data_IF_422853739022
#
_entry.id   IF_422853739022
#
_cell.length_a   1.000
_cell.length_b   1.000
_cell.length_c   1.000
_cell.angle_alpha   90.00
_cell.angle_beta   90.00
_cell.angle_gamma   90.00
#
_symmetry.space_group_name_H-M   'P 1'
#
loop_
_entity.id
_entity.type
_entity.pdbx_description
1 polymer ?
#
# COMPACT_ATOMS: atom_id res chain seq x y z
N UNK A 1 17.80 -7.02 5.43
CA UNK A 1 17.17 -8.08 3.74
C UNK A 1 16.33 -6.82 3.25
N UNK A 2 16.83 -7.41 2.20
CA UNK A 2 16.05 -6.61 1.05
C UNK A 2 14.82 -7.65 0.37
N UNK A 3 13.85 -7.66 1.39
CA UNK A 3 13.19 -8.69 0.53
C UNK A 3 12.18 -8.34 -0.51
N UNK A 4 12.42 -9.04 -1.50
CA UNK A 4 11.55 -8.50 -2.71
C UNK A 4 10.84 -7.54 -3.09
N UNK A 5 10.93 -6.54 -3.67
CA UNK A 5 9.69 -5.32 -3.66
C UNK A 5 9.04 -5.57 -5.19
N UNK A 6 9.36 -6.63 -6.15
CA UNK A 6 8.48 -7.43 -6.71
C UNK A 6 7.45 -7.83 -6.21
N UNK A 7 7.55 -8.29 -5.14
CA UNK A 7 6.11 -9.03 -4.63
C UNK A 7 5.64 -8.26 -4.07
N UNK A 8 5.89 -7.26 -3.17
CA UNK A 8 4.87 -6.31 -2.48
C UNK A 8 4.69 -5.25 -4.03
N UNK A 9 5.72 -5.14 -4.98
CA UNK A 9 4.30 -4.55 -6.40
C UNK A 9 3.41 -5.54 -6.84
N UNK A 10 3.94 -6.83 -7.09
CA UNK A 10 2.60 -6.99 -7.49
C UNK A 10 1.46 -7.45 -6.64
N UNK A 11 1.14 -7.72 -5.61
CA UNK A 11 0.54 -7.84 -4.56
C UNK A 11 -0.33 -6.28 -4.79
N UNK A 12 0.73 -5.09 -5.01
CA UNK A 12 -0.28 -3.50 -4.67
C UNK A 12 -0.37 -3.97 -5.81
N UNK A 13 -0.22 -4.21 -7.38
CA UNK A 13 -0.99 -3.91 -8.73
C UNK A 13 -2.10 -4.88 -8.88
N UNK A 14 -2.26 -6.16 -8.20
CA UNK A 14 -2.99 -7.50 -8.11
C UNK A 14 -4.90 -6.94 -7.47
N UNK A 15 -4.03 -6.30 -6.32
CA UNK A 15 -4.88 -6.32 -5.08
C UNK A 15 -5.70 -4.75 -5.18
N UNK A 16 -4.21 -3.88 -5.17
CA UNK A 16 -4.88 -2.34 -4.63
C UNK A 16 -4.98 -1.70 -6.18
N UNK A 17 -4.24 -1.93 -7.43
CA UNK A 17 -4.42 -1.02 -8.06
C UNK A 17 -5.62 -0.57 -8.83
N UNK A 18 -6.95 -1.32 -8.53
CA UNK A 18 -8.24 -1.02 -9.30
C UNK A 18 -8.68 0.62 -8.16
N UNK A 19 -8.09 1.26 -6.96
CA UNK A 19 -8.80 2.11 -6.63
C UNK A 19 -7.55 3.19 -6.43
N UNK A 20 -6.45 2.67 -6.39
CA UNK A 20 -5.00 3.56 -5.68
C UNK A 20 -3.94 3.81 -6.99
N UNK A 21 -3.51 4.77 -6.91
CA UNK A 21 -2.14 4.79 -8.03
C UNK A 21 -1.04 4.25 -7.05
N UNK A 22 -0.30 2.94 -7.03
CA UNK A 22 0.60 1.90 -6.73
C UNK A 22 1.85 1.98 -7.22
N UNK A 23 2.04 2.77 -8.39
CA UNK A 23 3.31 2.91 -8.80
C UNK A 23 4.02 4.19 -8.78
N UNK A 24 5.21 4.46 -8.91
CA UNK A 24 6.16 5.88 -8.70
C UNK A 24 5.42 6.95 -9.44
N UNK A 25 4.53 6.91 -9.98
CA UNK A 25 3.68 8.06 -10.88
C UNK A 25 2.49 8.10 -10.96
N UNK A 26 1.82 8.38 -12.21
CA UNK A 26 0.18 8.64 -11.57
C UNK A 26 -0.93 8.99 -11.08
N UNK A 27 -2.03 8.66 -11.15
CA UNK A 27 -3.36 9.43 -10.39
C UNK A 27 -3.86 7.83 -10.12
N UNK A 28 -4.46 7.89 -8.85
CA UNK A 28 -5.48 7.17 -8.26
C UNK A 28 -6.70 7.05 -9.06
N UNK A 29 -6.98 5.63 -9.61
CA UNK A 29 -8.06 5.41 -10.38
C UNK A 29 -9.68 6.22 -9.65
N UNK A 30 -9.54 5.96 -8.51
CA UNK A 30 -10.38 6.41 -7.20
C UNK A 30 -9.93 7.71 -6.85
N UNK A 31 -10.78 9.17 -6.84
CA UNK A 31 -10.04 10.03 -6.78
C UNK A 31 -10.23 9.85 -5.16
N UNK A 32 -10.98 9.55 -4.20
CA UNK A 32 -10.45 9.39 -2.64
C UNK A 32 -9.52 8.40 -2.37
N UNK A 33 -8.96 7.27 -3.15
CA UNK A 33 -8.14 6.89 -2.68
C UNK A 33 -6.98 7.62 -3.12
N UNK A 34 -6.13 7.70 -1.58
CA UNK A 34 -4.97 8.36 -1.98
C UNK A 34 -3.66 7.32 -2.50
N UNK A 35 -2.65 8.24 -3.15
CA UNK A 35 -1.56 7.14 -3.82
C UNK A 35 -0.83 6.88 -2.88
N UNK A 36 -0.15 5.71 -3.04
CA UNK A 36 0.21 4.72 -1.89
C UNK A 36 2.07 5.90 -1.49
N UNK A 37 2.43 6.69 -2.52
CA UNK A 37 3.40 7.30 -2.62
C UNK A 37 3.47 8.30 -1.22
N UNK A 38 2.32 8.88 -1.06
CA UNK A 38 1.42 10.03 -0.31
C UNK A 38 1.12 9.33 0.84
N UNK A 39 0.75 7.79 0.58
CA UNK A 39 0.49 7.38 2.23
C UNK A 39 1.03 7.76 3.15
N UNK A 40 2.44 7.80 3.59
CA UNK A 40 3.22 8.09 4.66
C UNK A 40 2.89 9.60 4.75
N UNK A 41 2.64 10.33 3.87
CA UNK A 41 2.51 11.86 4.49
C UNK A 41 1.14 12.16 5.61
N UNK A 42 0.44 11.21 5.50
CA UNK A 42 -0.79 11.08 6.22
C UNK A 42 -0.81 10.20 7.28
N UNK A 43 -0.58 9.24 7.09
CA UNK A 43 -0.23 7.73 8.09
C UNK A 43 1.56 7.34 8.50
N UNK A 44 1.56 7.17 9.79
CA UNK A 44 2.56 6.65 10.06
C UNK A 44 2.50 5.20 9.57
N UNK A 45 3.83 4.66 8.89
CA UNK A 45 3.98 3.87 7.95
C UNK A 45 3.86 2.18 8.88
N UNK A 46 3.79 2.18 10.33
CA UNK A 46 3.96 1.39 11.47
C UNK A 46 1.96 1.08 11.53
N UNK A 47 1.35 2.47 11.84
CA UNK A 47 -0.01 2.24 11.53
C UNK A 47 -0.60 1.51 9.74
N UNK A 48 0.00 1.78 9.13
CA UNK A 48 -0.29 1.20 7.65
C UNK A 48 -0.15 -0.44 7.65
N UNK A 49 0.85 -0.55 8.64
CA UNK A 49 1.56 -2.03 8.59
C UNK A 49 1.08 -2.84 9.33
N UNK A 50 -0.33 -2.28 10.36
CA UNK A 50 -0.61 -2.78 11.53
C UNK A 50 -2.43 -2.93 10.30
N UNK A 51 -2.57 -1.74 10.09
CA UNK A 51 -3.90 -1.96 9.28
C UNK A 51 -4.04 -2.73 8.08
N UNK A 52 -2.71 -3.47 7.36
CA UNK A 52 -2.56 -4.18 6.61
C UNK A 52 -2.42 -5.77 6.97
N UNK A 53 -1.92 -5.54 8.27
CA UNK A 53 -1.84 -7.00 9.34
C UNK A 53 -2.92 -7.58 9.93
N UNK A 54 -3.53 -6.76 10.19
CA UNK A 54 -5.29 -6.83 10.34
C UNK A 54 -6.05 -7.21 9.47
N UNK A 55 -5.46 -6.85 8.23
CA UNK A 55 -6.55 -7.47 6.97
C UNK A 55 -7.38 -6.29 6.40
N UNK A 56 -7.40 -5.27 7.13
CA UNK A 56 -7.97 -3.74 6.68
C UNK A 56 -8.99 -3.58 7.74
N UNK A 57 -9.17 -3.63 9.18
CA UNK A 57 -9.38 -3.98 10.22
C UNK A 57 -11.21 -2.87 9.86
N UNK A 58 -10.91 -2.22 9.22
CA UNK A 58 -12.02 -0.92 9.39
C UNK A 58 -12.04 -0.54 7.60
N UNK A 59 -13.20 -1.86 7.16
CA UNK A 59 -13.44 -1.30 5.61
C UNK A 59 -13.92 0.40 5.31
N UNK A 60 -13.31 1.18 5.82
CA UNK A 60 -13.84 2.44 5.02
C UNK A 60 -14.29 2.04 3.60
N UNK A 61 -15.74 1.79 3.66
CA UNK A 61 -16.46 1.68 2.03
C UNK A 61 -15.74 2.73 1.12
N UNK A 62 -15.02 2.61 -0.21
CA UNK A 62 -15.09 1.50 -0.93
C UNK A 62 -13.92 0.43 -0.87
N UNK A 63 -13.28 0.61 0.19
CA UNK A 63 -12.27 -0.15 0.29
C UNK A 63 -12.14 -1.63 0.46
N UNK A 64 -11.94 -2.81 0.07
CA UNK A 64 -12.46 -4.26 -0.04
C UNK A 64 -11.33 -4.73 1.42
N UNK A 65 -11.87 -5.92 2.23
CA UNK A 65 -10.97 -6.36 3.30
C UNK A 65 -9.88 -7.66 2.37
N UNK A 66 -9.19 -7.58 2.54
CA UNK A 66 -8.04 -8.69 1.92
C UNK A 66 -7.35 -9.54 3.09
N UNK A 67 -7.28 -10.37 2.65
CA UNK A 67 -5.83 -11.40 3.73
C UNK A 67 -4.86 -11.88 2.96
N UNK A 68 -4.16 -10.31 3.98
CA UNK A 68 -2.60 -10.63 3.65
C UNK A 68 -2.25 -11.98 4.49
N UNK A 69 -0.91 -12.55 4.22
CA UNK A 69 0.16 -13.24 5.56
C UNK A 69 1.06 -12.17 6.52
N UNK A 70 1.73 -12.17 7.08
CA UNK A 70 2.52 -11.25 7.56
C UNK A 70 3.59 -11.55 6.97
N UNK A 71 4.08 -12.15 6.23
CA UNK A 71 5.32 -11.93 5.00
C UNK A 71 4.54 -10.86 3.69
N UNK A 72 3.61 -11.08 3.60
CA UNK A 72 2.78 -10.35 1.97
C UNK A 72 2.30 -9.04 2.31
N UNK A 73 2.21 -8.72 3.60
CA UNK A 73 2.02 -7.43 4.65
C UNK A 73 3.70 -6.41 5.04
N UNK A 74 4.46 -7.54 4.96
CA UNK A 74 6.08 -6.97 5.25
C UNK A 74 6.29 -6.64 3.61
N UNK A 75 6.08 -7.09 2.59
CA UNK A 75 6.54 -7.75 1.58
C UNK A 75 6.08 -6.02 0.64
N UNK A 76 4.49 -5.64 0.74
CA UNK A 76 3.67 -4.79 0.31
C UNK A 76 4.22 -3.42 1.34
N UNK A 77 4.56 -3.82 2.61
CA UNK A 77 5.09 -2.41 3.11
C UNK A 77 6.52 -1.98 2.65
N UNK A 78 7.17 -2.51 2.59
CA UNK A 78 8.57 -3.09 2.20
C UNK A 78 8.25 -1.76 0.67
N UNK A 79 7.58 -2.51 -0.64
CA UNK A 79 7.09 -1.87 -1.65
C UNK A 79 6.64 -0.14 -1.24
N UNK A 80 5.53 0.08 -0.65
CA UNK A 80 5.73 1.08 -0.24
C UNK A 80 6.51 2.51 0.06
N UNK A 81 7.12 1.41 1.18
CA UNK A 81 8.61 2.44 1.79
C UNK A 81 9.12 2.87 0.56
N UNK A 82 9.65 1.78 0.02
CA UNK A 82 10.18 2.08 -1.40
C UNK A 82 9.76 3.19 -2.75
N UNK A 83 8.55 3.48 -2.48
CA UNK A 83 7.64 4.52 -3.24
C UNK A 83 7.60 5.60 -2.59
N UNK A 84 7.99 5.77 -1.58
CA UNK A 84 8.44 7.12 -0.56
C UNK A 84 9.56 8.12 -1.62
N UNK A 85 9.19 8.18 -2.59
CA UNK A 85 10.35 9.43 -3.42
C UNK A 85 10.54 10.66 -2.70
N UNK A 86 11.78 10.80 -2.53
CA UNK A 86 12.17 12.19 -1.33
C UNK A 86 11.32 13.11 -1.93
N UNK A 87 11.20 13.91 -0.81
CA UNK A 87 10.61 15.10 -1.23
C UNK A 87 11.50 16.12 -2.10
N UNK A 88 10.53 16.99 -3.55
CA UNK A 88 11.20 17.96 -3.93
C UNK A 88 11.57 17.59 -5.06
#
# INVERSE_FOLDING_TARGET
MAEDLSAGRAIAETKCSQCHAVGSSGMSPLESAPQFRSLHERYPVESIEEALAEGIFVGHSPMPVFKLSSQEVGELVGYMKSLRSSPN
#
